data_IF_301596773437
#
_entry.id   IF_301596773437
#
_cell.length_a   1.000
_cell.length_b   1.000
_cell.length_c   1.000
_cell.angle_alpha   90.00
_cell.angle_beta   90.00
_cell.angle_gamma   90.00
#
_symmetry.space_group_name_H-M   'P 1'
#
loop_
_entity.id
_entity.type
_entity.pdbx_description
1 polymer ?
#
# COMPACT_ATOMS: atom_id res chain seq x y z
N UNK A 1 11.57 -7.12 2.58
CA UNK A 1 12.59 -6.43 3.63
C UNK A 1 11.58 -6.41 4.75
N UNK A 2 13.07 -6.24 5.99
CA UNK A 2 12.08 -5.50 7.03
C UNK A 2 12.67 -4.48 7.92
N UNK A 3 11.09 -4.10 8.28
CA UNK A 3 11.97 -3.19 8.76
C UNK A 3 12.65 -2.82 10.52
N UNK A 4 13.70 -2.57 10.94
CA UNK A 4 14.04 -2.97 12.23
C UNK A 4 14.47 -2.01 12.98
N UNK A 5 13.55 -2.08 14.56
CA UNK A 5 14.19 -1.04 15.48
C UNK A 5 14.76 -1.52 16.48
N UNK A 6 16.00 -0.58 16.79
CA UNK A 6 16.80 -1.18 17.89
C UNK A 6 16.60 -0.29 19.29
N UNK A 7 15.98 -1.25 19.71
CA UNK A 7 15.93 -0.61 21.50
C UNK A 7 16.55 -1.84 22.48
N UNK A 8 16.94 -0.84 23.74
CA UNK A 8 17.65 -1.80 24.57
C UNK A 8 16.82 -2.74 25.27
N UNK A 9 15.37 -3.05 24.87
CA UNK A 9 14.76 -4.18 24.90
C UNK A 9 14.83 -5.22 23.37
N UNK A 10 15.49 -4.61 22.65
CA UNK A 10 15.34 -6.04 21.02
C UNK A 10 15.13 -5.73 20.24
N UNK A 11 15.48 -5.83 19.42
CA UNK A 11 15.13 -5.61 17.84
C UNK A 11 13.98 -6.13 17.62
N UNK A 12 12.94 -4.96 17.14
CA UNK A 12 11.66 -5.41 16.35
C UNK A 12 11.60 -5.31 14.92
N UNK A 13 11.50 -6.53 14.83
CA UNK A 13 11.16 -6.87 13.00
C UNK A 13 9.71 -6.69 12.16
N UNK A 14 9.29 -5.96 11.63
CA UNK A 14 7.92 -6.25 10.62
C UNK A 14 7.89 -6.69 9.41
N UNK A 15 7.79 -7.47 9.06
CA UNK A 15 7.40 -8.12 7.57
C UNK A 15 6.60 -7.54 6.67
N UNK A 16 7.31 -7.26 5.41
CA UNK A 16 6.74 -6.89 4.40
C UNK A 16 4.96 -7.36 4.28
N UNK A 17 5.06 -8.80 4.54
CA UNK A 17 3.56 -9.37 4.96
C UNK A 17 2.74 -9.02 5.44
N UNK A 18 3.10 -8.53 6.96
CA UNK A 18 2.34 -7.62 7.87
C UNK A 18 1.89 -6.43 7.39
N UNK A 19 2.68 -5.97 7.15
CA UNK A 19 2.67 -4.16 6.55
C UNK A 19 1.30 -4.53 5.13
N UNK A 20 1.92 -5.48 4.35
CA UNK A 20 0.47 -5.50 3.36
C UNK A 20 -0.48 -6.48 3.48
N UNK A 21 -0.95 -6.94 4.43
CA UNK A 21 -1.89 -7.15 5.23
C UNK A 21 -2.92 -6.40 5.72
N UNK A 22 -2.42 -5.56 6.54
CA UNK A 22 -2.85 -4.30 6.88
C UNK A 22 -3.20 -3.53 6.39
N UNK A 23 -2.71 -2.74 5.29
CA UNK A 23 -2.47 -2.12 3.71
C UNK A 23 -4.24 -2.83 3.49
N UNK A 24 -3.56 -4.17 2.83
CA UNK A 24 -4.57 -4.70 1.86
C UNK A 24 -6.02 -4.44 2.66
N UNK A 25 -6.13 -4.61 3.73
CA UNK A 25 -7.63 -4.61 5.02
C UNK A 25 -7.86 -3.64 4.80
N UNK A 26 -7.12 -2.29 5.43
CA UNK A 26 -7.77 -1.03 5.34
C UNK A 26 -7.98 0.22 4.56
N UNK A 27 -7.37 -0.52 3.32
CA UNK A 27 -7.96 0.19 2.20
C UNK A 27 -9.32 -0.94 1.40
N UNK A 28 -8.95 -2.17 1.44
CA UNK A 28 -10.58 -2.97 0.59
C UNK A 28 -12.10 -2.02 1.28
N UNK A 29 -12.08 -1.11 2.39
CA UNK A 29 -13.35 -0.74 2.79
C UNK A 29 -13.07 0.32 2.16
N UNK A 30 -12.32 0.87 1.48
CA UNK A 30 -12.53 2.28 0.38
C UNK A 30 -13.41 2.33 -0.64
N UNK A 31 -14.30 3.15 -0.92
CA UNK A 31 -15.45 2.99 -1.79
C UNK A 31 -14.75 3.57 -3.24
N UNK A 32 -14.97 2.61 -4.32
CA UNK A 32 -14.68 3.14 -5.70
C UNK A 32 -13.34 2.99 -5.70
N UNK A 33 -12.48 2.21 -5.02
CA UNK A 33 -11.25 0.90 -5.03
C UNK A 33 -12.32 -0.15 -5.63
N UNK A 34 -11.71 -0.84 -6.87
CA UNK A 34 -12.22 -1.61 -7.00
C UNK A 34 -11.71 -2.99 -6.74
N UNK A 35 -10.04 -2.99 -7.41
CA UNK A 35 -9.24 -4.14 -7.28
C UNK A 35 -8.00 -3.29 -6.65
N UNK A 36 -7.41 -3.94 -6.36
CA UNK A 36 -5.14 -4.10 -6.83
C UNK A 36 -4.84 -4.15 -8.52
N UNK A 37 -3.90 -3.61 -8.90
CA UNK A 37 -3.22 -3.56 -10.26
C UNK A 37 -2.72 -5.12 -9.97
N UNK A 38 -3.08 -5.63 -11.10
CA UNK A 38 -2.71 -7.21 -11.20
C UNK A 38 -1.50 -7.59 -11.57
N UNK A 39 -0.66 -8.66 -11.24
CA UNK A 39 0.88 -8.83 -11.68
C UNK A 39 1.26 -8.35 -12.80
N UNK A 40 0.26 -9.08 -13.79
CA UNK A 40 0.66 -8.92 -15.48
C UNK A 40 0.94 -7.42 -16.02
N UNK A 41 0.11 -6.61 -15.18
CA UNK A 41 -0.19 -4.95 -15.39
C UNK A 41 1.27 -4.39 -14.75
N UNK A 42 1.74 -4.71 -13.69
CA UNK A 42 2.70 -4.22 -13.05
C UNK A 42 4.36 -5.16 -13.46
N UNK A 43 3.99 -6.07 -14.17
CA UNK A 43 5.42 -6.82 -15.03
C UNK A 43 5.89 -6.21 -15.85
N UNK A 44 5.45 -5.52 -16.66
CA UNK A 44 6.52 -4.53 -17.70
C UNK A 44 6.87 -3.16 -17.41
N UNK A 45 6.80 -2.93 -16.49
CA UNK A 45 7.14 -1.21 -15.21
C UNK A 45 7.93 -2.01 -14.08
N UNK A 46 9.14 -1.27 -14.38
CA UNK A 46 10.65 -1.67 -13.46
C UNK A 46 11.05 -0.74 -11.99
N UNK A 47 9.43 -1.66 -11.34
CA UNK A 47 9.40 -1.22 -10.12
C UNK A 47 9.96 -2.23 -9.24
N UNK A 48 10.46 -1.87 -7.80
CA UNK A 48 11.72 -2.33 -7.40
C UNK A 48 11.09 -3.11 -6.20
N UNK A 49 9.93 -4.32 -6.08
CA UNK A 49 8.62 -4.49 -5.58
C UNK A 49 9.02 -6.18 -5.34
N UNK A 50 8.72 -6.94 -4.32
CA UNK A 50 8.80 -8.45 -4.07
C UNK A 50 7.81 -9.22 -4.32
N UNK A 51 7.81 -10.39 -4.85
CA UNK A 51 7.03 -11.20 -5.54
C UNK A 51 5.39 -11.18 -4.97
N UNK A 52 5.49 -11.01 -3.82
CA UNK A 52 4.75 -10.70 -2.95
C UNK A 52 3.83 -9.55 -3.07
N UNK A 53 4.74 -8.67 -2.93
CA UNK A 53 3.78 -7.63 -3.32
C UNK A 53 3.08 -7.12 -5.00
N UNK A 54 4.44 -7.47 -5.36
CA UNK A 54 3.71 -7.53 -7.06
C UNK A 54 1.98 -8.51 -7.19
N UNK A 55 2.15 -9.46 -6.74
CA UNK A 55 0.44 -10.03 -6.21
C UNK A 55 -0.37 -9.17 -5.65
N UNK A 56 -0.03 -8.69 -4.83
CA UNK A 56 -1.25 -7.55 -4.23
C UNK A 56 -1.30 -6.36 -4.46
N UNK A 57 -0.33 -5.67 -5.71
CA UNK A 57 0.30 -4.69 -6.35
C UNK A 57 0.28 -3.24 -5.02
N UNK A 58 1.23 -3.39 -4.24
CA UNK A 58 2.05 -3.01 -2.76
C UNK A 58 3.40 -3.18 -3.10
N UNK A 59 4.30 -1.83 -2.92
CA UNK A 59 5.39 -1.83 -2.68
C UNK A 59 5.59 -0.99 -1.54
N UNK A 60 6.83 -1.50 -0.91
CA UNK A 60 7.33 -1.26 0.46
C UNK A 60 8.51 -0.69 0.37
N UNK A 61 9.22 0.25 0.82
CA UNK A 61 10.18 0.77 1.10
C UNK A 61 10.67 1.25 2.18
N UNK A 62 11.46 0.87 2.77
CA UNK A 62 11.77 1.07 4.40
C UNK A 62 13.07 2.19 4.60
N UNK A 63 13.04 2.81 5.48
CA UNK A 63 13.98 3.75 5.21
C UNK A 63 15.12 3.56 7.01
N UNK A 64 16.20 4.17 7.13
CA UNK A 64 17.02 3.93 8.09
C UNK A 64 16.37 4.38 9.33
N UNK A 65 15.43 5.33 9.34
CA UNK A 65 14.67 6.18 10.35
C UNK A 65 13.87 4.97 10.94
N UNK A 66 13.30 3.95 10.74
CA UNK A 66 12.25 3.13 10.94
C UNK A 66 10.88 3.83 10.31
N UNK A 67 10.79 4.63 9.37
CA UNK A 67 9.37 4.74 8.48
C UNK A 67 9.67 4.17 7.06
N UNK A 68 8.62 4.19 6.67
CA UNK A 68 8.18 3.76 5.32
C UNK A 68 7.31 4.70 4.80
N UNK A 69 8.19 4.39 3.03
CA UNK A 69 7.19 4.98 1.85
C UNK A 69 6.58 3.93 1.18
N UNK A 70 5.26 4.26 1.16
CA UNK A 70 4.39 2.51 0.43
C UNK A 70 4.15 3.19 -0.97
N UNK A 71 3.85 2.54 -2.28
CA UNK A 71 3.47 2.73 -3.56
C UNK A 71 2.27 1.59 -3.68
N UNK A 72 0.93 2.11 -3.67
CA UNK A 72 -0.47 1.77 -4.00
C UNK A 72 -0.78 1.47 -5.23
N UNK A 73 -0.61 0.25 -6.10
CA UNK A 73 -0.90 0.32 -7.71
C UNK A 73 -2.55 0.00 -7.86
N UNK A 74 -3.39 0.57 -8.31
CA UNK A 74 -4.61 -0.07 -7.66
C UNK A 74 -5.61 0.40 -9.36
N UNK A 75 -6.97 -0.01 -9.79
CA UNK A 75 -7.84 0.02 -10.49
C UNK A 75 -9.47 0.40 -9.67
N UNK A 76 -9.63 1.63 -10.19
CA UNK A 76 -10.89 2.62 -9.86
C UNK A 76 -12.09 2.45 -10.56
N UNK A 77 -12.73 2.56 -10.22
CA UNK A 77 -14.34 2.33 -10.61
C UNK A 77 -14.90 3.58 -11.37
N UNK A 78 -14.98 3.16 -12.65
CA UNK A 78 -15.62 4.24 -13.56
C UNK A 78 -16.90 4.97 -12.62
N UNK A 79 -16.54 6.19 -12.85
CA UNK A 79 -17.51 7.47 -12.12
C UNK A 79 -17.43 8.14 -11.27
N UNK A 80 -16.17 7.99 -10.31
CA UNK A 80 -15.32 7.99 -8.91
C UNK A 80 -15.07 9.38 -9.84
N UNK A 81 -14.82 10.31 -8.13
CA UNK A 81 -13.85 11.22 -8.55
C UNK A 81 -12.51 10.70 -8.00
N UNK A 82 -11.51 10.42 -8.86
CA UNK A 82 -10.10 9.72 -8.78
C UNK A 82 -9.62 10.84 -7.56
N UNK A 83 -9.26 12.20 -7.79
CA UNK A 83 -8.54 12.66 -6.53
C UNK A 83 -8.99 12.15 -5.20
N UNK A 84 -10.44 12.05 -5.00
CA UNK A 84 -10.84 12.18 -3.59
C UNK A 84 -11.22 10.90 -3.34
N UNK A 85 -11.21 9.06 -3.75
CA UNK A 85 -11.15 8.18 -3.93
C UNK A 85 -9.70 7.95 -3.22
N UNK A 86 -8.16 8.72 -4.24
CA UNK A 86 -7.03 8.25 -4.19
C UNK A 86 -6.71 8.94 -2.72
N UNK A 87 -7.15 10.03 -2.21
CA UNK A 87 -7.02 10.89 -0.69
C UNK A 87 -7.52 10.20 0.21
N UNK A 88 -8.48 9.64 -0.03
CA UNK A 88 -9.12 8.69 1.24
C UNK A 88 -8.36 7.02 1.32
N UNK A 89 -8.28 6.84 0.21
CA UNK A 89 -6.88 5.44 0.25
C UNK A 89 -5.71 5.88 0.95
N UNK A 90 -5.18 6.91 0.83
CA UNK A 90 -3.70 7.54 0.74
C UNK A 90 -4.02 7.96 2.67
N UNK A 91 -5.11 8.37 2.99
CA UNK A 91 -4.89 8.61 4.35
C UNK A 91 -5.74 7.29 5.17
N UNK A 92 -6.16 6.71 4.58
CA UNK A 92 -6.44 5.38 5.19
C UNK A 92 -5.56 4.21 5.42
N UNK A 93 -4.71 4.21 4.60
CA UNK A 93 -3.41 3.75 4.41
C UNK A 93 -2.62 3.97 5.50
N UNK A 94 -2.18 5.13 5.39
CA UNK A 94 -1.42 6.36 6.37
C UNK A 94 -1.78 5.55 7.81
N UNK A 95 -3.13 6.07 8.08
CA UNK A 95 -3.69 5.94 9.85
C UNK A 95 -3.55 4.37 9.65
N UNK A 96 -3.85 3.60 8.89
CA UNK A 96 -3.32 2.29 9.51
C UNK A 96 -2.62 1.89 10.05
N UNK A 97 -1.15 2.03 8.94
CA UNK A 97 0.19 1.46 9.19
C UNK A 97 0.63 2.41 10.76
N UNK A 98 0.20 3.76 10.95
CA UNK A 98 1.01 4.37 12.16
C UNK A 98 -0.21 3.85 13.50
N UNK A 99 -1.12 3.88 13.13
CA UNK A 99 -2.05 2.93 14.52
C UNK A 99 -1.85 1.83 15.02
N UNK A 100 -1.59 0.83 13.64
CA UNK A 100 -1.54 -0.60 14.05
C UNK A 100 -0.09 -0.97 14.44
N UNK A 101 0.91 -0.47 13.45
CA UNK A 101 2.25 -0.65 13.96
C UNK A 101 3.36 0.21 14.26
N UNK A 102 2.48 1.64 15.11
CA UNK A 102 3.32 2.46 15.47
C UNK A 102 4.81 2.73 14.79
N UNK A 103 4.72 2.70 13.18
CA UNK A 103 5.65 2.66 12.43
C UNK A 103 5.72 4.53 11.65
N UNK A 104 6.54 5.31 11.34
CA UNK A 104 6.27 6.38 10.77
C UNK A 104 6.42 6.19 9.38
N UNK A 105 5.09 6.79 8.41
CA UNK A 105 4.60 6.79 7.60
C UNK A 105 5.20 8.14 6.50
N UNK A 106 6.03 8.28 5.53
CA UNK A 106 7.02 9.27 5.32
C UNK A 106 5.96 10.29 4.04
N UNK A 107 5.56 8.72 2.94
CA UNK A 107 4.49 8.75 2.25
C UNK A 107 3.65 7.51 1.83
N UNK A 108 2.24 7.79 0.84
CA UNK A 108 1.58 7.10 0.18
C UNK A 108 1.47 7.70 -0.70
N UNK A 109 1.96 6.87 -2.16
CA UNK A 109 1.35 6.98 -3.26
C UNK A 109 0.67 6.16 -3.84
N UNK A 110 -0.17 6.44 -4.44
CA UNK A 110 -1.26 5.73 -5.35
C UNK A 110 -1.30 6.13 -6.71
N UNK A 111 -0.65 5.20 -7.42
CA UNK A 111 -1.17 4.54 -8.84
C UNK A 111 -2.35 4.45 -9.37
N UNK A 112 -2.79 4.93 -10.52
CA UNK A 112 -3.74 4.29 -10.62
C UNK A 112 -3.64 3.96 -11.94
N UNK A 113 -3.72 2.76 -12.36
CA UNK A 113 -2.89 1.96 -14.05
C UNK A 113 -4.77 1.99 -14.42
N UNK A 114 -6.12 1.59 -14.25
CA UNK A 114 -6.69 1.98 -14.91
C UNK A 114 -8.32 2.06 -14.01
N UNK A 115 -9.53 2.10 -14.85
CA UNK A 115 -10.49 2.52 -14.43
C UNK A 115 -11.48 1.04 -15.29
N UNK A 116 -12.49 0.52 -14.17
CA UNK A 116 -13.66 -0.19 -14.53
C UNK A 116 -15.04 -0.06 -14.27
N UNK A 117 -15.51 -0.04 -15.31
CA UNK A 117 -17.27 -0.03 -14.20
C UNK A 117 -17.20 -1.35 -13.84
N UNK A 118 -18.07 -1.51 -12.52
CA UNK A 118 -18.32 -2.55 -11.83
C UNK A 118 -19.46 -2.89 -12.60
N UNK A 119 -19.68 -4.04 -13.09
CA UNK A 119 -20.34 -5.20 -13.06
C UNK A 119 -21.53 -5.00 -11.70
N UNK A 120 -23.00 -4.81 -11.64
CA UNK A 120 -23.95 -4.68 -11.54
C UNK A 120 -24.43 -5.90 -10.93
#
# INVERSE_FOLDING_TARGET
MSIIESSNAGNVSISDDVIMAILSQAISECYGLVAMAPKDLLEGLNLKMSEKGRKKGIAIYGHDDYSVTVELHVIMAYGVRIPEVARTVMERAKLALETQLGVTVREVNVHVHGIKVPKG
#
